data_IF_658983076584
#
_entry.id   IF_658983076584
#
_cell.length_a   1.000
_cell.length_b   1.000
_cell.length_c   1.000
_cell.angle_alpha   90.00
_cell.angle_beta   90.00
_cell.angle_gamma   90.00
#
_symmetry.space_group_name_H-M   'P 1'
#
loop_
_entity.id
_entity.type
_entity.pdbx_description
1 polymer ?
#
# COMPACT_ATOMS: atom_id res chain seq x y z
N UNK A 1 -24.48 24.43 5.98
CA UNK A 1 -24.94 23.90 4.91
C UNK A 1 -23.50 24.31 3.46
N UNK A 2 -22.94 23.32 2.99
CA UNK A 2 -21.98 23.56 1.94
C UNK A 2 -22.29 22.42 1.24
N UNK A 3 -23.60 22.16 0.17
CA UNK A 3 -23.53 20.84 -0.74
C UNK A 3 -22.05 20.99 -1.12
N UNK A 4 -21.33 19.29 -1.45
CA UNK A 4 -20.55 19.33 -2.23
C UNK A 4 -21.28 18.40 -3.07
N UNK A 5 -21.27 19.06 -4.22
CA UNK A 5 -21.86 18.61 -5.82
C UNK A 5 -21.22 17.17 -5.93
N UNK A 6 -22.05 16.24 -5.66
CA UNK A 6 -21.60 14.45 -7.04
C UNK A 6 -21.39 15.30 -8.04
N UNK A 7 -20.21 14.74 -8.67
CA UNK A 7 -19.98 14.38 -10.20
C UNK A 7 -19.98 12.90 -10.18
N UNK A 8 -21.71 12.36 -10.49
CA UNK A 8 -21.58 11.04 -10.97
C UNK A 8 -21.07 11.41 -12.53
N UNK A 9 -19.90 10.13 -13.06
CA UNK A 9 -19.89 10.15 -14.24
C UNK A 9 -18.48 11.71 -15.04
N UNK A 10 -17.43 10.62 -14.35
CA UNK A 10 -15.92 10.82 -14.95
C UNK A 10 -16.63 10.26 -16.53
N UNK A 11 -16.33 11.22 -17.69
CA UNK A 11 -16.36 10.89 -18.68
C UNK A 11 -15.08 10.41 -19.46
N UNK A 12 -14.82 9.46 -20.34
CA UNK A 12 -13.98 8.70 -20.81
C UNK A 12 -12.51 9.53 -21.03
N UNK A 13 -12.23 10.73 -21.13
CA UNK A 13 -11.16 11.29 -21.38
C UNK A 13 -10.43 12.44 -20.24
N UNK A 14 -11.16 11.83 -18.79
CA UNK A 14 -10.49 12.98 -18.18
C UNK A 14 -9.14 12.14 -17.90
N UNK A 15 -7.94 13.21 -17.58
CA UNK A 15 -6.63 12.57 -17.39
C UNK A 15 -6.58 11.72 -15.54
N UNK A 16 -5.61 10.47 -16.04
CA UNK A 16 -5.40 9.64 -14.91
C UNK A 16 -4.58 10.61 -14.22
N UNK A 17 -5.42 10.29 -12.47
CA UNK A 17 -5.06 11.62 -11.44
C UNK A 17 -4.55 10.33 -10.41
N UNK A 18 -4.72 11.19 -9.04
CA UNK A 18 -4.27 10.49 -7.31
C UNK A 18 -5.66 10.00 -7.11
N UNK A 19 -6.88 10.07 -7.42
CA UNK A 19 -7.96 9.03 -7.14
C UNK A 19 -8.10 8.22 -7.98
N UNK A 20 -7.78 8.02 -9.54
CA UNK A 20 -7.79 6.98 -10.16
C UNK A 20 -6.64 6.12 -9.74
N UNK A 21 -5.43 6.28 -9.21
CA UNK A 21 -4.03 6.13 -8.19
C UNK A 21 -4.57 5.22 -7.62
N UNK A 22 -5.31 5.78 -6.69
CA UNK A 22 -6.16 4.87 -5.19
C UNK A 22 -7.11 3.60 -5.38
N UNK A 23 -7.68 4.46 -6.59
CA UNK A 23 -8.52 2.92 -7.58
C UNK A 23 -8.24 1.96 -7.67
N UNK A 24 -6.32 2.19 -7.87
CA UNK A 24 -5.16 0.75 -8.40
C UNK A 24 -5.46 0.01 -7.31
N UNK A 25 -4.74 0.77 -6.23
CA UNK A 25 -4.27 0.65 -5.14
C UNK A 25 -5.51 -0.40 -4.18
N UNK A 26 -6.85 -0.06 -4.44
CA UNK A 26 -8.13 -0.67 -4.10
C UNK A 26 -8.44 -1.81 -4.71
N UNK A 27 -8.36 -1.81 -5.99
CA UNK A 27 -8.68 -3.05 -6.84
C UNK A 27 -7.78 -4.19 -6.46
N UNK A 28 -6.47 -4.02 -5.87
CA UNK A 28 -5.51 -4.87 -5.29
C UNK A 28 -5.83 -5.52 -4.13
N UNK A 29 -6.15 -4.53 -3.22
CA UNK A 29 -6.42 -4.97 -2.08
C UNK A 29 -7.89 -5.58 -1.81
N UNK A 30 -9.01 -5.49 -2.56
CA UNK A 30 -10.06 -6.31 -2.86
C UNK A 30 -10.19 -7.85 -3.26
N UNK A 31 -8.43 -8.11 -3.57
CA UNK A 31 -8.73 -10.20 -3.54
C UNK A 31 -8.21 -10.28 -2.11
N UNK A 32 -8.53 -9.32 -0.87
CA UNK A 32 -8.42 -9.78 0.27
C UNK A 32 -9.28 -9.40 1.13
N UNK A 33 -9.87 -8.03 0.99
CA UNK A 33 -10.57 -7.52 1.66
C UNK A 33 -11.84 -6.82 0.90
N UNK A 34 -12.93 -7.57 0.05
CA UNK A 34 -13.40 -7.26 -0.58
C UNK A 34 -14.53 -5.94 -0.20
N UNK A 35 -14.88 -6.36 0.91
CA UNK A 35 -15.99 -5.48 1.57
C UNK A 35 -15.47 -4.32 2.12
N UNK A 36 -14.40 -4.06 3.07
CA UNK A 36 -13.55 -3.15 3.20
C UNK A 36 -13.17 -1.77 2.03
N UNK A 37 -12.98 -2.41 0.72
CA UNK A 37 -12.80 -2.05 -0.81
C UNK A 37 -14.20 -1.46 -1.16
N UNK A 38 -15.05 -2.02 -0.69
CA UNK A 38 -17.13 -1.68 -1.30
C UNK A 38 -17.07 -0.47 -0.83
N UNK A 39 -17.03 -0.60 0.65
CA UNK A 39 -16.76 0.74 1.42
C UNK A 39 -16.19 1.92 1.70
N UNK A 40 -15.14 1.64 1.29
CA UNK A 40 -13.75 2.96 0.91
C UNK A 40 -14.29 3.17 -0.78
N UNK A 41 -14.77 2.63 -2.02
CA UNK A 41 -15.07 3.08 -2.96
C UNK A 41 -15.98 4.01 -2.95
N UNK A 42 -17.16 3.23 -1.88
CA UNK A 42 -18.30 4.59 -2.01
C UNK A 42 -18.28 5.52 -1.25
N UNK A 43 -17.46 5.44 -0.48
CA UNK A 43 -17.31 7.05 0.13
C UNK A 43 -16.35 8.09 -0.58
N UNK A 44 -15.26 7.41 -2.24
CA UNK A 44 -15.16 8.29 -3.03
C UNK A 44 -16.12 8.64 -3.91
N UNK A 45 -17.03 7.95 -4.03
CA UNK A 45 -17.91 8.02 -4.66
C UNK A 45 -17.84 7.69 -6.12
N UNK A 46 -17.14 6.62 -5.92
CA UNK A 46 -16.55 6.11 -7.98
C UNK A 46 -17.77 4.65 -7.57
N UNK A 47 -17.67 4.32 -8.82
CA UNK A 47 -18.77 2.88 -9.35
C UNK A 47 -17.38 1.93 -9.36
N UNK A 48 -18.07 0.38 -9.05
CA UNK A 48 -17.25 -0.46 -9.22
C UNK A 48 -16.52 -0.55 -10.70
N UNK A 49 -17.53 -0.42 -11.83
CA UNK A 49 -17.48 0.26 -12.82
C UNK A 49 -16.14 1.26 -13.31
N UNK A 50 -16.42 2.22 -12.89
CA UNK A 50 -15.40 2.86 -12.59
C UNK A 50 -13.50 2.70 -11.94
N UNK A 51 -13.93 1.63 -11.19
CA UNK A 51 -12.58 0.83 -10.47
C UNK A 51 -11.85 0.39 -11.20
N UNK A 52 -12.75 -0.36 -12.07
CA UNK A 52 -11.63 -1.55 -13.10
C UNK A 52 -11.56 -0.76 -13.96
N UNK A 53 -12.24 0.62 -14.45
CA UNK A 53 -11.94 1.40 -16.05
C UNK A 53 -10.57 1.80 -15.39
N UNK A 54 -10.16 2.66 -14.23
CA UNK A 54 -8.80 2.91 -13.53
C UNK A 54 -7.96 1.85 -13.74
N UNK A 55 -8.25 0.63 -13.48
CA UNK A 55 -7.43 -0.21 -13.07
C UNK A 55 -6.59 -0.84 -14.64
N UNK A 56 -7.70 -0.90 -15.51
CA UNK A 56 -7.38 -0.84 -17.12
C UNK A 56 -6.55 -0.19 -17.68
N UNK A 57 -6.77 1.14 -17.38
CA UNK A 57 -6.11 2.40 -17.57
C UNK A 57 -4.41 2.38 -16.90
N UNK A 58 -4.20 1.92 -15.89
CA UNK A 58 -2.93 1.87 -15.11
C UNK A 58 -2.15 0.65 -15.70
N UNK A 59 -2.78 -0.64 -16.09
CA UNK A 59 -2.45 -1.67 -16.82
C UNK A 59 -1.83 -1.50 -18.22
N UNK A 60 -2.64 -0.55 -18.54
CA UNK A 60 -2.30 -0.32 -19.71
C UNK A 60 -0.72 0.65 -20.10
N UNK A 61 -0.60 1.80 -19.07
CA UNK A 61 0.20 2.73 -19.12
C UNK A 61 1.31 1.87 -18.62
N UNK A 62 1.07 0.41 -17.59
CA UNK A 62 2.40 -0.31 -17.29
C UNK A 62 3.16 -0.90 -18.43
N UNK A 63 2.37 -1.20 -19.30
CA UNK A 63 2.74 -2.51 -20.21
C UNK A 63 2.83 -1.44 -21.41
N UNK A 64 3.18 -0.59 -21.72
CA UNK A 64 3.43 0.53 -23.18
C UNK A 64 4.64 0.10 -23.60
N UNK A 65 4.95 -0.07 -24.72
CA UNK A 65 6.33 -0.26 -25.02
C UNK A 65 7.34 0.84 -24.95
N UNK A 66 6.97 1.78 -25.09
CA UNK A 66 7.52 3.20 -24.49
C UNK A 66 7.20 4.04 -23.35
N UNK A 67 6.71 3.12 -22.41
CA UNK A 67 6.65 3.38 -21.27
C UNK A 67 7.95 4.75 -20.60
N UNK A 68 7.35 5.24 -20.39
CA UNK A 68 8.40 6.05 -18.91
C UNK A 68 8.86 5.30 -17.93
N UNK A 69 10.15 5.13 -17.30
CA UNK A 69 10.65 4.42 -16.06
C UNK A 69 9.47 4.87 -14.84
N UNK A 70 9.39 3.92 -14.41
CA UNK A 70 8.45 3.63 -12.93
C UNK A 70 8.57 4.98 -12.63
N UNK A 71 9.35 5.30 -11.98
CA UNK A 71 9.61 7.15 -11.55
C UNK A 71 8.98 7.85 -12.40
N UNK A 72 9.05 8.37 -13.53
CA UNK A 72 8.42 9.24 -14.32
C UNK A 72 6.72 8.82 -14.62
N UNK A 73 6.05 7.51 -14.26
CA UNK A 73 4.90 6.94 -14.49
C UNK A 73 4.32 7.80 -13.11
N UNK A 74 4.54 7.54 -12.11
CA UNK A 74 4.39 8.32 -10.70
C UNK A 74 4.34 9.77 -11.02
N UNK A 75 5.52 10.42 -11.12
CA UNK A 75 5.17 11.44 -11.04
C UNK A 75 4.37 12.17 -12.69
N UNK A 76 4.20 11.12 -13.14
CA UNK A 76 3.02 11.79 -13.94
C UNK A 76 1.29 11.51 -13.63
N UNK A 77 1.47 11.20 -13.01
CA UNK A 77 -0.08 10.61 -12.15
C UNK A 77 -0.33 11.02 -10.87
N UNK A 78 0.84 11.42 -10.10
CA UNK A 78 0.54 11.92 -8.57
C UNK A 78 1.16 13.45 -8.12
N UNK A 79 1.30 13.84 -9.33
CA UNK A 79 2.44 14.93 -9.33
C UNK A 79 4.02 15.17 -8.75
N UNK A 80 4.17 16.32 -8.22
CA UNK A 80 5.35 16.79 -7.55
C UNK A 80 5.24 16.35 -6.46
N UNK A 81 5.97 14.49 -5.53
CA UNK A 81 6.73 14.37 -4.15
C UNK A 81 6.06 15.24 -3.30
N UNK A 82 5.17 15.33 -2.12
CA UNK A 82 5.22 15.88 -1.01
C UNK A 82 6.97 16.03 -0.29
N UNK A 83 7.27 15.02 -0.01
CA UNK A 83 8.63 15.11 0.47
C UNK A 83 9.31 13.92 -0.21
N UNK A 84 11.07 14.32 -0.78
CA UNK A 84 11.43 13.68 -1.09
C UNK A 84 13.37 13.93 -0.13
N UNK A 85 13.67 12.32 0.33
CA UNK A 85 14.71 12.17 1.43
C UNK A 85 15.32 11.09 0.97
N UNK A 86 16.77 11.29 0.89
CA UNK A 86 17.84 10.05 0.88
C UNK A 86 17.74 9.32 2.47
N UNK A 87 17.67 7.67 1.78
CA UNK A 87 17.61 6.54 2.89
C UNK A 87 18.62 5.12 2.58
N UNK A 88 19.35 5.16 3.57
CA UNK A 88 20.25 3.83 3.39
C UNK A 88 19.57 2.73 3.52
N UNK A 89 19.74 1.70 3.00
CA UNK A 89 19.01 0.03 3.16
C UNK A 89 20.40 -0.67 3.03
N UNK A 90 20.74 -0.97 4.24
CA UNK A 90 22.08 -1.85 4.18
C UNK A 90 23.34 -1.02 3.79
N UNK A 91 23.65 -1.22 2.75
CA UNK A 91 24.91 -0.68 2.56
C UNK A 91 24.40 0.45 0.93
N UNK A 92 23.19 0.24 0.65
CA UNK A 92 22.50 0.83 -0.49
C UNK A 92 22.07 2.40 -0.22
N UNK A 93 22.44 3.06 -0.59
CA UNK A 93 21.80 4.80 -0.99
C UNK A 93 20.25 5.04 -1.61
N UNK A 94 19.04 5.33 -1.43
CA UNK A 94 18.29 5.40 -2.46
C UNK A 94 17.46 6.69 -2.16
N UNK A 95 16.76 6.93 -2.89
CA UNK A 95 15.81 8.34 -2.64
C UNK A 95 14.01 7.67 -2.37
N UNK A 96 13.98 8.01 -1.53
CA UNK A 96 12.66 7.99 -0.89
C UNK A 96 11.63 9.04 -1.56
N UNK A 97 10.26 8.87 -2.08
CA UNK A 97 10.07 10.18 -2.65
C UNK A 97 8.32 9.49 -1.93
N UNK A 98 7.42 10.41 -1.23
CA UNK A 98 6.18 10.50 -0.60
C UNK A 98 5.52 11.06 -1.78
N UNK A 99 4.26 10.33 -2.04
CA UNK A 99 3.23 11.18 -2.14
C UNK A 99 1.96 11.04 -1.56
N UNK A 100 0.66 11.96 -1.08
CA UNK A 100 -0.51 11.95 -0.45
C UNK A 100 -1.10 11.27 -0.99
N UNK A 101 -1.84 10.49 0.05
CA UNK A 101 -2.80 9.21 -0.81
C UNK A 101 -4.59 9.80 0.14
N UNK A 102 -5.12 11.02 -0.45
CA UNK A 102 -6.31 11.59 0.43
C UNK A 102 -7.20 10.09 1.67
N UNK A 103 -6.93 8.78 0.45
CA UNK A 103 -8.26 8.04 1.25
C UNK A 103 -7.62 7.63 2.73
N UNK A 104 -6.25 7.51 2.65
CA UNK A 104 -5.65 7.07 4.15
C UNK A 104 -4.93 8.35 4.62
N UNK A 105 -5.29 9.36 5.13
CA UNK A 105 -4.23 10.87 5.24
C UNK A 105 -3.45 10.94 6.26
N UNK A 106 -3.16 9.76 7.11
CA UNK A 106 -2.08 9.48 8.08
C UNK A 106 -0.86 8.56 6.89
N UNK A 107 -1.01 8.23 6.12
CA UNK A 107 -0.24 7.11 5.12
C UNK A 107 0.43 8.19 4.17
N UNK A 108 1.10 7.65 3.35
CA UNK A 108 2.21 8.37 2.02
C UNK A 108 2.12 7.22 0.95
N UNK A 109 2.10 7.06 -0.22
CA UNK A 109 2.51 6.47 -0.87
C UNK A 109 4.57 6.44 -1.15
N UNK A 110 4.79 5.88 -0.96
CA UNK A 110 6.63 5.75 -0.95
C UNK A 110 6.78 4.90 -2.20
N UNK A 111 7.82 5.85 -2.81
CA UNK A 111 8.58 4.92 -4.27
C UNK A 111 9.84 5.19 -3.61
N UNK A 112 11.20 4.31 -3.44
CA UNK A 112 12.39 4.49 -3.32
C UNK A 112 12.94 3.64 -4.72
N UNK A 113 13.84 4.81 -4.81
CA UNK A 113 14.29 4.41 -6.19
C UNK A 113 15.55 4.18 -5.47
N UNK A 114 16.40 3.15 -6.39
CA UNK A 114 17.99 2.88 -6.21
C UNK A 114 18.92 3.75 -7.18
N UNK A 115 20.36 3.58 -6.92
CA UNK A 115 21.14 4.18 -7.83
C UNK A 115 21.27 3.97 -8.57
N UNK A 116 20.84 4.76 -10.07
CA UNK A 116 20.49 4.31 -11.65
C UNK A 116 18.93 4.35 -11.87
N UNK A 117 18.35 5.19 -10.74
CA UNK A 117 17.18 5.36 -11.27
C UNK A 117 15.92 3.84 -11.11
N UNK A 118 16.07 3.00 -10.88
CA UNK A 118 15.52 1.40 -10.40
C UNK A 118 14.41 1.85 -9.36
N UNK A 119 13.18 1.64 -9.79
CA UNK A 119 12.49 1.83 -8.41
C UNK A 119 12.41 -0.04 -7.90
N UNK A 120 12.47 -0.13 -6.72
CA UNK A 120 13.28 -1.27 -6.37
C UNK A 120 11.44 -1.61 -5.06
N UNK A 121 11.02 -0.33 -4.43
CA UNK A 121 9.95 -0.80 -3.61
C UNK A 121 9.21 0.66 -3.46
N UNK A 122 7.48 -0.13 -3.71
CA UNK A 122 6.19 0.92 -3.65
C UNK A 122 5.42 0.58 -2.60
N UNK A 123 5.23 1.28 -1.24
CA UNK A 123 4.34 0.94 -0.56
C UNK A 123 3.46 1.77 0.04
N UNK A 124 2.04 2.06 0.66
CA UNK A 124 2.36 2.55 1.80
C UNK A 124 2.76 2.67 3.09
N UNK A 125 3.40 3.68 3.71
CA UNK A 125 3.77 3.99 5.00
C UNK A 125 3.15 4.98 5.67
N UNK A 126 3.72 4.86 6.93
CA UNK A 126 3.05 5.93 7.91
C UNK A 126 3.79 7.40 7.23
N UNK A 127 2.97 8.22 7.33
CA UNK A 127 3.38 10.04 6.92
C UNK A 127 4.48 10.15 7.79
N UNK A 128 5.54 10.79 7.64
CA UNK A 128 6.91 11.08 8.63
C UNK A 128 5.95 12.03 10.01
N UNK A 129 5.84 12.01 11.01
CA UNK A 129 5.18 12.84 12.13
C UNK A 129 3.94 12.19 12.76
N UNK A 130 3.39 11.67 11.80
CA UNK A 130 2.59 10.86 11.85
C UNK A 130 2.57 9.69 13.05
N UNK A 131 1.67 9.52 13.90
CA UNK A 131 1.58 8.48 15.04
C UNK A 131 1.17 7.06 14.32
N UNK A 132 1.93 5.48 14.38
CA UNK A 132 1.55 4.48 14.22
C UNK A 132 0.59 3.73 15.70
N UNK A 133 -0.09 2.68 15.00
CA UNK A 133 -1.39 1.97 15.78
C UNK A 133 -0.42 1.40 16.81
N UNK A 134 -1.15 1.90 18.18
CA UNK A 134 0.14 0.86 19.56
C UNK A 134 -0.69 -0.77 18.97
N UNK A 135 -0.03 -1.50 18.20
CA UNK A 135 -0.05 -2.73 18.57
C UNK A 135 0.78 -3.73 19.73
N UNK A 136 -0.09 -4.38 20.59
CA UNK A 136 0.32 -4.98 21.75
C UNK A 136 -0.24 -6.43 21.45
N UNK A 137 -0.80 -6.97 20.65
CA UNK A 137 -1.51 -8.43 20.38
C UNK A 137 -1.98 -8.75 19.32
N UNK A 138 -1.91 -10.19 18.67
CA UNK A 138 -2.86 -9.99 17.28
C UNK A 138 -3.55 -9.57 16.86
N UNK A 139 -4.88 -9.07 18.09
CA UNK A 139 -6.09 -8.11 18.08
C UNK A 139 -6.20 -6.73 17.37
N UNK A 140 -4.49 -6.46 17.50
CA UNK A 140 -4.57 -5.17 17.35
C UNK A 140 -4.44 -5.11 15.50
N UNK A 141 -3.89 -6.38 15.25
CA UNK A 141 -3.92 -6.06 13.91
C UNK A 141 -4.98 -6.44 12.68
N UNK A 142 -5.79 -5.24 12.69
CA UNK A 142 -7.03 -5.38 11.86
C UNK A 142 -6.31 -4.83 10.70
N UNK A 143 -7.61 -5.11 9.19
CA UNK A 143 -7.01 -5.25 8.32
C UNK A 143 -7.12 -3.28 7.91
N UNK A 144 -5.85 -2.68 7.29
CA UNK A 144 -5.42 -1.50 7.11
C UNK A 144 -5.01 -0.84 7.92
N UNK A 145 -4.98 -1.07 9.15
CA UNK A 145 -4.86 -0.22 10.34
C UNK A 145 -3.18 0.08 10.66
N UNK A 146 -2.31 -1.04 10.16
CA UNK A 146 -0.82 -0.90 10.19
C UNK A 146 0.16 -1.35 8.93
N UNK A 147 1.21 -0.85 9.03
CA UNK A 147 2.34 -0.84 7.90
C UNK A 147 3.05 -2.14 8.33
N UNK A 148 3.66 -2.65 6.88
CA UNK A 148 4.96 -3.69 7.44
C UNK A 148 5.66 -3.25 8.60
N UNK A 149 6.39 -2.32 8.36
CA UNK A 149 7.52 -1.78 8.97
C UNK A 149 6.59 -1.37 10.78
N UNK A 150 5.46 -1.10 10.56
CA UNK A 150 4.46 -0.88 12.15
C UNK A 150 4.82 -2.68 12.69
N UNK A 151 4.37 -3.36 11.77
CA UNK A 151 4.77 -4.90 12.06
C UNK A 151 5.63 -5.32 12.84
N UNK A 152 6.92 -5.02 11.78
CA UNK A 152 8.14 -5.48 11.94
C UNK A 152 8.72 -4.81 13.19
N UNK A 153 8.24 -4.00 13.76
CA UNK A 153 8.80 -3.39 14.98
C UNK A 153 8.24 -3.81 16.02
N UNK A 154 6.66 -4.02 16.20
CA UNK A 154 5.68 -4.36 16.94
C UNK A 154 6.13 -5.38 17.93
N UNK A 155 6.30 -6.84 16.39
CA UNK A 155 6.80 -8.22 16.65
C UNK A 155 7.75 -8.66 16.35
N UNK A 156 9.09 -8.36 16.84
CA UNK A 156 10.39 -9.12 16.71
C UNK A 156 10.56 -10.76 17.36
N UNK A 157 11.11 -11.50 16.30
CA UNK A 157 11.48 -11.06 15.19
C UNK A 157 10.74 -11.22 13.97
N UNK A 158 11.23 -10.45 13.42
CA UNK A 158 9.90 -9.76 11.77
C UNK A 158 11.14 -10.86 11.07
N UNK A 159 10.65 -11.38 9.86
CA UNK A 159 11.02 -12.08 9.07
C UNK A 159 10.00 -11.76 7.52
N UNK A 160 10.72 -11.33 6.27
CA UNK A 160 10.29 -11.15 5.18
C UNK A 160 10.18 -12.63 4.54
N UNK A 161 8.84 -12.62 3.84
CA UNK A 161 8.33 -14.05 2.65
C UNK A 161 8.05 -13.27 1.84
N UNK A 162 8.19 -14.36 0.75
CA UNK A 162 7.58 -14.45 -0.25
C UNK A 162 6.40 -13.90 -0.43
N UNK A 163 5.78 -13.01 -1.23
CA UNK A 163 4.33 -12.87 -1.40
C UNK A 163 3.85 -13.29 -2.70
N UNK A 164 2.30 -13.37 -2.46
CA UNK A 164 1.98 -14.45 -3.43
C UNK A 164 1.74 -13.99 -5.02
N UNK A 165 2.25 -12.84 -5.22
CA UNK A 165 2.28 -11.77 -6.41
C UNK A 165 2.74 -10.39 -6.25
N UNK A 166 2.89 -9.90 -7.75
CA UNK A 166 3.64 -8.54 -7.37
C UNK A 166 2.98 -6.94 -6.40
N UNK A 167 3.72 -6.50 -6.12
CA UNK A 167 2.70 -5.51 -4.66
C UNK A 167 2.56 -6.46 -3.42
N UNK A 168 2.29 -7.56 -3.56
CA UNK A 168 2.02 -8.59 -1.81
C UNK A 168 3.50 -9.09 -1.38
N UNK A 169 3.22 -8.88 -0.19
CA UNK A 169 4.14 -9.14 0.53
C UNK A 169 3.62 -10.00 2.29
N UNK A 170 4.36 -11.18 2.69
CA UNK A 170 4.10 -11.71 3.90
C UNK A 170 5.54 -11.54 4.72
N UNK A 171 5.26 -11.09 5.99
CA UNK A 171 5.97 -11.50 7.07
C UNK A 171 5.29 -12.66 8.24
N UNK A 172 6.56 -12.96 8.42
CA UNK A 172 6.40 -13.78 9.36
C UNK A 172 7.34 -13.12 10.88
N UNK A 173 6.46 -13.34 11.70
CA UNK A 173 6.51 -12.40 13.32
C UNK A 173 6.08 -13.17 14.75
N UNK A 174 6.84 -13.03 16.21
CA UNK A 174 6.25 -13.56 16.75
C UNK A 174 5.24 -12.56 17.93
N UNK A 175 4.31 -13.55 18.18
CA UNK A 175 3.12 -12.56 19.13
C UNK A 175 3.57 -12.83 20.27
N UNK A 176 3.54 -11.72 21.05
CA UNK A 176 3.02 -11.59 22.76
C UNK A 176 2.68 -13.20 23.17
N UNK A 177 3.98 -13.95 24.00
CA UNK A 177 3.59 -15.18 24.25
C UNK A 177 4.48 -16.03 23.64
N UNK A 178 5.05 -15.65 22.78
CA UNK A 178 6.21 -16.69 21.65
C UNK A 178 5.36 -17.65 20.48
N UNK A 179 3.62 -17.02 20.77
CA UNK A 179 3.62 -17.92 19.42
C UNK A 179 3.57 -17.12 17.77
N UNK A 180 4.03 -18.01 16.95
CA UNK A 180 4.53 -17.76 15.65
C UNK A 180 3.25 -17.29 15.21
N UNK A 181 3.21 -15.99 14.42
CA UNK A 181 1.84 -15.21 13.11
C UNK A 181 2.81 -14.88 11.91
N UNK A 182 1.77 -14.81 11.22
CA UNK A 182 2.54 -14.57 9.46
C UNK A 182 1.12 -13.48 8.96
N UNK A 183 1.33 -12.55 8.11
CA UNK A 183 0.56 -11.02 8.15
C UNK A 183 0.59 -11.44 6.54
N UNK A 184 -0.44 -11.06 5.95
CA UNK A 184 -0.49 -10.81 4.07
C UNK A 184 -0.49 -9.54 4.05
N UNK A 185 0.15 -8.51 3.57
CA UNK A 185 0.41 -7.13 3.36
C UNK A 185 0.03 -6.76 1.54
N UNK A 186 -0.63 -5.93 1.08
CA UNK A 186 -0.83 -5.20 -0.25
C UNK A 186 -0.20 -4.28 -0.58
N UNK A 187 0.97 -3.64 -1.12
CA UNK A 187 1.18 -2.31 -1.36
C UNK A 187 1.84 -1.71 0.30
N UNK A 188 2.32 -3.00 0.83
CA UNK A 188 2.62 -2.62 2.26
C UNK A 188 1.90 -2.20 3.40
N UNK A 189 0.73 -2.41 2.95
CA UNK A 189 -0.34 -2.24 3.98
C UNK A 189 -1.27 -3.71 4.77
N UNK A 190 -1.78 -3.84 5.69
CA UNK A 190 -1.64 -4.80 6.59
C UNK A 190 -3.12 -5.33 5.47
N UNK A 191 -3.72 -6.80 5.00
CA UNK A 191 -4.52 -7.45 4.87
C UNK A 191 -5.03 -8.07 5.59
N UNK A 192 -4.58 -9.30 6.10
CA UNK A 192 -4.76 -10.01 7.36
C UNK A 192 -3.96 -10.41 7.65
N UNK A 193 -4.24 -11.58 8.43
CA UNK A 193 -2.94 -12.24 9.79
C UNK A 193 -3.63 -13.68 10.04
N UNK A 194 -2.77 -14.30 10.36
CA UNK A 194 -3.08 -15.99 11.14
C UNK A 194 -2.18 -16.16 11.86
N UNK A 195 -2.44 -16.56 13.17
CA UNK A 195 -1.24 -17.32 14.05
C UNK A 195 -0.85 -18.31 13.12
N UNK A 196 0.43 -18.91 13.64
CA UNK A 196 0.63 -19.88 12.95
C UNK A 196 0.28 -21.37 14.08
N UNK A 197 -0.31 -22.35 13.71
CA UNK A 197 0.37 -23.55 14.74
C UNK A 197 1.51 -23.86 15.19
N UNK A 198 1.76 -23.86 16.60
CA UNK A 198 3.12 -24.35 17.02
C UNK A 198 3.53 -25.60 15.77
N UNK A 199 4.13 -25.97 15.51
CA UNK A 199 4.95 -26.95 14.67
C UNK A 199 5.16 -27.67 15.89
N UNK A 200 4.75 -29.31 15.59
CA UNK A 200 5.16 -30.38 16.48
C UNK A 200 6.31 -30.66 16.88
N UNK A 201 7.13 -29.55 18.24
CA UNK A 201 8.13 -29.16 18.28
C UNK A 201 8.30 -28.48 19.53
N UNK A 202 7.91 -28.41 20.80
CA UNK A 202 7.59 -27.94 21.83
C UNK A 202 7.15 -28.05 23.19
N UNK A 203 7.74 -29.23 23.54
CA UNK A 203 6.88 -30.21 25.03
C UNK A 203 8.54 -30.42 25.55
#
# INVERSE_FOLDING_TARGET
MARMTSNASRASGAPFGPLDFQLVLLRRMADHQPELVDDARKELGVSLAGMREANRRWQAMVRAPRARGALSRYRSVLGEPELTFRRTVGDLECDALLWPVPLWPGLRFEVMVAPGGAVWNEWLVRAPGEAGPELRTGEDLRPWCCTVDEVARAFPPARPMQGTAPTRMRLAFTLPGGGPGVADFTWGLLQNWSAEPNGPGAA
#
